data_IF_231289837577
#
_entry.id   IF_231289837577
#
_cell.length_a   1.000
_cell.length_b   1.000
_cell.length_c   1.000
_cell.angle_alpha   90.00
_cell.angle_beta   90.00
_cell.angle_gamma   90.00
#
_symmetry.space_group_name_H-M   'P 1'
#
loop_
_entity.id
_entity.type
_entity.pdbx_description
1 polymer ?
#
# COMPACT_ATOMS: atom_id res chain seq x y z
N UNK A 1 -9.22 -21.50 10.58
CA UNK A 1 -8.92 -19.86 10.07
C UNK A 1 -9.73 -19.18 9.66
N UNK A 2 -10.36 -19.18 8.72
CA UNK A 2 -11.62 -18.80 7.94
C UNK A 2 -12.83 -18.49 8.80
N UNK A 3 -13.33 -19.30 9.80
CA UNK A 3 -14.34 -19.00 11.11
C UNK A 3 -13.75 -18.39 12.04
N UNK A 4 -12.85 -18.04 12.01
CA UNK A 4 -12.04 -16.82 13.27
C UNK A 4 -11.88 -15.77 12.72
N UNK A 5 -11.01 -15.74 11.49
CA UNK A 5 -11.12 -14.64 10.07
C UNK A 5 -12.68 -13.26 10.52
N UNK A 6 -13.68 -14.48 10.48
CA UNK A 6 -14.84 -13.85 10.00
C UNK A 6 -15.73 -13.68 11.31
N UNK A 7 -14.97 -14.21 12.36
CA UNK A 7 -15.51 -13.57 14.05
C UNK A 7 -14.97 -12.36 13.68
N UNK A 8 -13.95 -12.03 13.80
CA UNK A 8 -12.64 -10.67 13.76
C UNK A 8 -13.81 -9.49 12.96
N UNK A 9 -14.08 -10.13 12.00
CA UNK A 9 -14.74 -8.78 11.09
C UNK A 9 -16.29 -8.31 11.73
N UNK A 10 -16.73 -9.28 12.22
CA UNK A 10 -18.06 -9.20 12.63
C UNK A 10 -17.61 -8.71 14.61
N UNK A 11 -16.73 -9.05 14.97
CA UNK A 11 -16.55 -8.31 16.07
C UNK A 11 -16.09 -6.80 15.56
N UNK A 12 -15.33 -6.53 15.55
CA UNK A 12 -14.88 -5.06 14.37
C UNK A 12 -15.63 -4.21 13.67
N UNK A 13 -16.78 -4.90 13.68
CA UNK A 13 -17.44 -4.21 13.11
C UNK A 13 -18.46 -3.34 14.16
N UNK A 14 -18.96 -3.96 14.77
CA UNK A 14 -19.79 -3.79 16.05
C UNK A 14 -18.92 -2.98 16.95
N UNK A 15 -17.32 -2.95 17.19
CA UNK A 15 -16.42 -2.16 17.63
C UNK A 15 -16.69 -0.67 17.06
N UNK A 16 -16.46 -0.86 15.92
CA UNK A 16 -16.38 0.78 14.93
C UNK A 16 -18.23 1.41 15.07
N UNK A 17 -19.38 0.60 14.71
CA UNK A 17 -20.47 1.34 15.36
C UNK A 17 -20.22 2.02 16.55
N UNK A 18 -20.31 1.50 17.83
CA UNK A 18 -20.23 1.59 19.36
C UNK A 18 -19.07 3.17 19.00
N UNK A 19 -18.30 2.95 18.26
CA UNK A 19 -16.85 4.37 18.86
C UNK A 19 -17.85 5.16 17.66
N UNK A 20 -18.45 5.10 16.61
CA UNK A 20 -19.32 6.27 15.87
C UNK A 20 -20.33 6.37 16.87
N UNK A 21 -21.05 5.83 17.36
CA UNK A 21 -22.30 6.44 18.43
C UNK A 21 -21.57 7.01 19.60
N UNK A 22 -19.93 7.37 19.63
CA UNK A 22 -19.49 7.84 20.42
C UNK A 22 -19.17 7.12 22.26
N UNK A 23 -19.63 5.61 22.18
CA UNK A 23 -19.52 5.16 23.08
C UNK A 23 -18.27 4.61 23.55
N UNK A 24 -18.02 4.47 24.83
CA UNK A 24 -16.62 3.66 25.00
C UNK A 24 -15.23 3.88 24.10
N UNK A 25 -14.95 4.93 23.39
CA UNK A 25 -14.12 5.27 22.21
C UNK A 25 -12.93 4.67 22.22
N UNK A 26 -12.15 4.85 23.63
CA UNK A 26 -11.15 4.35 24.13
C UNK A 26 -10.97 2.32 24.40
N UNK A 27 -12.28 1.84 24.74
CA UNK A 27 -12.55 0.29 24.59
C UNK A 27 -12.48 -0.20 23.13
N UNK A 28 -13.44 0.38 22.68
CA UNK A 28 -13.68 0.01 21.34
C UNK A 28 -12.15 -0.01 20.47
N UNK A 29 -11.58 1.32 20.28
CA UNK A 29 -10.25 1.62 19.97
C UNK A 29 -9.33 0.39 20.56
N UNK A 30 -8.77 0.15 21.76
CA UNK A 30 -8.23 -1.58 22.60
C UNK A 30 -8.92 -2.70 21.83
N UNK A 31 -10.01 -2.94 21.51
CA UNK A 31 -10.67 -3.95 21.40
C UNK A 31 -10.52 -4.10 20.01
N UNK A 32 -10.09 -3.26 18.90
CA UNK A 32 -9.92 -2.99 17.52
C UNK A 32 -8.75 -3.22 17.33
N UNK A 33 -7.74 -2.53 18.04
CA UNK A 33 -6.20 -2.71 17.96
C UNK A 33 -6.04 -4.14 18.17
N UNK A 34 -6.26 -5.03 19.89
CA UNK A 34 -6.33 -6.45 19.42
C UNK A 34 -6.24 -7.41 19.21
N UNK A 35 -7.73 -6.95 18.12
CA UNK A 35 -7.82 -7.62 16.90
C UNK A 35 -7.70 -7.80 15.63
N UNK A 36 -6.63 -6.47 15.50
CA UNK A 36 -5.56 -6.53 14.61
C UNK A 36 -4.53 -7.42 14.59
N UNK A 37 -3.84 -7.42 16.41
CA UNK A 37 -2.55 -7.88 16.18
C UNK A 37 -3.12 -9.46 16.59
N UNK A 38 -4.19 -9.93 17.05
CA UNK A 38 -4.26 -11.24 16.61
C UNK A 38 -3.99 -11.77 15.28
N UNK A 39 -4.88 -11.15 14.41
CA UNK A 39 -4.53 -11.66 12.74
C UNK A 39 -3.45 -11.54 12.42
N UNK A 40 -2.30 -10.19 12.47
CA UNK A 40 -1.48 -9.89 12.08
C UNK A 40 -0.48 -10.96 12.63
N UNK A 41 -0.55 -11.89 14.16
CA UNK A 41 0.17 -12.31 15.06
C UNK A 41 0.25 -14.33 13.97
N UNK A 42 -1.12 -14.31 13.45
CA UNK A 42 -1.37 -15.15 13.06
C UNK A 42 -0.78 -15.33 11.39
N UNK A 43 -0.94 -14.08 11.06
CA UNK A 43 0.07 -14.14 9.75
C UNK A 43 1.86 -14.07 9.96
N UNK A 44 2.30 -13.66 10.90
CA UNK A 44 3.35 -13.76 10.93
C UNK A 44 4.12 -14.98 11.32
N UNK A 45 3.15 -16.10 12.18
CA UNK A 45 3.23 -17.62 13.04
C UNK A 45 3.33 -18.35 11.20
N UNK A 46 2.41 -17.55 10.34
CA UNK A 46 2.06 -18.45 9.22
C UNK A 46 2.70 -18.25 7.97
N UNK A 47 3.60 -17.06 8.13
CA UNK A 47 4.49 -17.13 7.19
C UNK A 47 6.09 -17.70 7.68
N UNK A 48 6.24 -18.10 9.02
CA UNK A 48 7.40 -18.84 9.84
C UNK A 48 7.42 -19.85 9.39
N UNK A 49 5.77 -20.64 9.47
CA UNK A 49 5.79 -21.80 9.55
C UNK A 49 5.88 -22.44 7.96
N UNK A 50 5.89 -21.86 6.83
CA UNK A 50 5.38 -21.72 5.88
C UNK A 50 4.42 -21.79 5.24
N UNK A 51 3.02 -22.28 6.15
CA UNK A 51 1.83 -21.91 5.87
C UNK A 51 0.90 -20.67 5.40
N UNK A 52 1.49 -21.02 3.69
CA UNK A 52 1.05 -19.72 3.04
C UNK A 52 -0.26 -19.25 2.74
N UNK A 53 -1.28 -20.61 2.36
CA UNK A 53 -2.75 -20.42 2.49
C UNK A 53 -3.53 -19.73 3.88
N UNK A 54 -2.99 -19.81 4.92
CA UNK A 54 -3.45 -18.85 5.97
C UNK A 54 -2.74 -17.46 5.93
N UNK A 55 -1.46 -17.61 5.78
CA UNK A 55 -0.79 -16.40 5.94
C UNK A 55 -1.53 -14.95 4.28
N UNK A 56 -1.83 -15.73 3.38
CA UNK A 56 -2.47 -15.19 2.53
C UNK A 56 -4.13 -14.66 3.21
N UNK A 57 -4.71 -15.51 3.13
CA UNK A 57 -6.37 -15.46 4.02
C UNK A 57 -6.38 -14.35 5.44
N UNK A 58 -5.25 -13.95 5.81
CA UNK A 58 -5.25 -12.79 6.90
C UNK A 58 -4.94 -11.48 5.84
N UNK A 59 -3.63 -11.52 5.14
CA UNK A 59 -3.15 -10.53 4.57
C UNK A 59 -4.83 -9.78 3.88
N UNK A 60 -5.59 -10.85 3.30
CA UNK A 60 -6.94 -10.46 2.37
C UNK A 60 -7.85 -9.83 3.90
N UNK A 61 -7.96 -10.19 4.22
CA UNK A 61 -8.88 -9.99 5.74
C UNK A 61 -8.58 -8.20 5.97
N UNK A 62 -7.41 -8.25 6.59
CA UNK A 62 -6.54 -7.03 6.92
C UNK A 62 -6.98 -5.75 5.68
N UNK A 63 -6.59 -6.27 4.73
CA UNK A 63 -7.33 -5.78 3.40
C UNK A 63 -8.41 -5.24 3.04
N UNK A 64 -9.52 -6.04 3.14
CA UNK A 64 -11.21 -5.98 3.34
C UNK A 64 -11.24 -5.44 3.98
N UNK A 65 -10.99 -5.37 5.41
CA UNK A 65 -11.40 -4.78 6.53
C UNK A 65 -11.57 -3.09 6.52
N UNK A 66 -10.56 -2.28 6.12
CA UNK A 66 -9.72 -1.27 5.97
C UNK A 66 -10.44 -0.72 4.51
N UNK A 67 -10.94 -1.66 3.40
CA UNK A 67 -11.51 -1.09 1.83
C UNK A 67 -12.83 -1.31 1.70
N UNK A 68 -13.12 -1.73 2.64
CA UNK A 68 -14.27 -2.23 2.92
C UNK A 68 -15.71 -2.16 3.53
N UNK A 69 -14.69 -1.62 5.18
CA UNK A 69 -15.45 -1.83 6.48
C UNK A 69 -15.31 -0.42 7.18
N UNK A 70 -14.02 -0.07 6.84
CA UNK A 70 -13.29 1.31 7.90
C UNK A 70 -13.63 2.12 7.11
N UNK A 71 -13.13 2.48 6.34
CA UNK A 71 -12.67 3.50 5.23
C UNK A 71 -14.91 4.40 5.37
N UNK A 72 -15.78 3.05 5.24
CA UNK A 72 -17.15 3.70 5.24
C UNK A 72 -17.96 4.20 6.36
N UNK A 73 -16.91 4.34 7.65
CA UNK A 73 -17.49 4.67 8.78
C UNK A 73 -16.59 5.86 9.69
N UNK A 74 -15.23 5.57 8.76
CA UNK A 74 -14.41 6.46 9.12
C UNK A 74 -14.51 7.98 9.46
N UNK A 75 -15.26 8.58 8.66
CA UNK A 75 -16.68 10.20 8.43
C UNK A 75 -16.91 10.38 9.87
N UNK A 76 -17.37 9.03 10.28
CA UNK A 76 -18.03 9.40 11.77
C UNK A 76 -17.82 9.19 12.99
N UNK A 77 -16.63 9.06 12.94
CA UNK A 77 -15.73 9.15 14.17
C UNK A 77 -15.45 10.42 15.00
N UNK A 78 -16.14 10.77 16.09
CA UNK A 78 -15.30 11.89 17.05
C UNK A 78 -13.74 11.18 16.98
N UNK A 79 -13.39 12.91 17.71
CA UNK A 79 -11.89 13.80 17.28
C UNK A 79 -11.05 12.70 18.36
N UNK A 80 -11.58 12.18 19.22
CA UNK A 80 -10.89 11.22 20.21
C UNK A 80 -10.31 10.10 19.86
N UNK A 81 -11.31 9.31 18.69
CA UNK A 81 -10.98 8.00 17.89
C UNK A 81 -9.30 8.12 17.41
N UNK A 82 -9.23 9.53 16.83
CA UNK A 82 -7.94 9.47 15.97
C UNK A 82 -6.62 10.00 17.21
N UNK A 83 -6.60 10.45 18.14
CA UNK A 83 -6.08 10.92 19.18
C UNK A 83 -5.53 9.90 19.73
N UNK A 84 -4.33 9.09 19.12
CA UNK A 84 -3.13 7.70 19.55
C UNK A 84 -2.05 8.77 20.05
N UNK A 85 -1.42 7.69 21.00
CA UNK A 85 0.08 7.54 21.54
C UNK A 85 1.03 6.64 21.14
N UNK A 86 1.96 6.52 22.23
CA UNK A 86 2.68 5.51 22.26
C UNK A 86 2.15 4.21 22.67
N UNK A 87 1.13 4.25 23.47
CA UNK A 87 0.25 2.73 23.97
C UNK A 87 -0.27 2.34 22.72
N UNK A 88 -0.53 2.61 22.02
CA UNK A 88 -1.56 2.03 20.39
C UNK A 88 -0.26 1.96 19.68
N UNK A 89 0.93 2.83 19.37
CA UNK A 89 1.41 2.55 18.49
C UNK A 89 3.48 2.55 19.26
N UNK A 90 3.53 0.95 19.72
CA UNK A 90 4.58 1.23 20.39
C UNK A 90 5.63 0.76 19.50
N UNK A 91 6.85 2.06 19.36
CA UNK A 91 7.75 1.95 18.32
C UNK A 91 8.28 2.80 17.81
N UNK A 92 7.20 3.36 17.40
CA UNK A 92 7.30 4.71 16.41
C UNK A 92 7.92 6.00 16.82
N UNK A 93 7.65 7.06 16.31
CA UNK A 93 8.47 8.42 16.78
C UNK A 93 7.56 9.19 17.16
N UNK A 94 7.90 10.05 17.17
CA UNK A 94 6.88 11.22 17.59
C UNK A 94 6.45 11.91 16.65
N UNK A 95 6.74 12.14 15.42
CA UNK A 95 6.55 12.70 14.09
C UNK A 95 5.80 11.79 13.26
N UNK A 96 5.93 10.32 13.66
CA UNK A 96 4.95 9.53 13.29
C UNK A 96 3.58 9.51 13.62
N UNK A 97 3.67 9.34 15.03
CA UNK A 97 2.48 9.71 15.89
C UNK A 97 1.65 10.86 15.62
N UNK A 98 2.60 12.00 15.41
CA UNK A 98 1.79 13.47 15.27
C UNK A 98 1.02 13.63 13.63
N UNK A 99 1.67 13.04 12.50
CA UNK A 99 1.45 12.69 11.60
C UNK A 99 -0.10 11.54 11.98
N UNK A 100 0.15 10.51 12.22
CA UNK A 100 -1.09 9.61 11.77
C UNK A 100 -2.01 10.55 13.01
N UNK A 101 -2.46 11.05 13.72
CA UNK A 101 -2.89 12.17 14.53
C UNK A 101 -3.50 12.88 13.73
N UNK A 102 -2.49 13.66 12.87
CA UNK A 102 -3.26 14.87 11.89
C UNK A 102 -4.12 14.37 10.93
N UNK A 103 -3.33 13.65 10.11
CA UNK A 103 -3.99 12.84 8.97
C UNK A 103 -5.35 12.11 9.54
N UNK A 104 -5.56 11.84 10.89
CA UNK A 104 -6.35 10.39 10.71
C UNK A 104 -6.55 9.07 10.39
N UNK A 105 -5.36 8.91 10.55
CA UNK A 105 -5.11 7.60 9.43
C UNK A 105 -4.48 6.01 10.53
N UNK A 106 -4.75 6.43 11.68
CA UNK A 106 -3.88 5.33 12.82
C UNK A 106 -4.10 4.30 12.38
N UNK A 107 -5.14 3.76 12.13
CA UNK A 107 -5.82 1.91 11.75
C UNK A 107 -5.02 1.62 10.55
N UNK A 108 -5.74 2.99 9.06
CA UNK A 108 -4.56 2.16 8.30
C UNK A 108 -3.39 1.96 8.47
N UNK A 109 -2.53 3.01 8.87
CA UNK A 109 -0.81 2.83 9.81
C UNK A 109 -0.67 1.60 10.13
N UNK A 110 -1.74 1.26 11.30
CA UNK A 110 -1.05 0.36 11.93
C UNK A 110 -1.02 -1.21 10.97
N UNK A 111 -1.85 -1.27 10.42
CA UNK A 111 -2.20 -2.97 9.05
C UNK A 111 -0.96 -2.41 8.13
N UNK A 112 -1.07 -1.20 7.69
CA UNK A 112 0.51 -0.95 6.37
C UNK A 112 1.76 -1.29 7.04
N UNK A 113 2.14 -0.61 8.42
CA UNK A 113 2.81 -1.23 9.05
C UNK A 113 3.17 -2.73 9.22
N UNK A 114 2.07 -3.13 9.79
CA UNK A 114 2.04 -5.10 10.11
C UNK A 114 2.61 -5.83 8.80
N UNK A 115 1.79 -4.94 7.28
CA UNK A 115 2.74 -5.09 5.91
C UNK A 115 3.52 -5.22 5.94
N UNK A 116 4.34 -3.94 6.24
CA UNK A 116 5.93 -3.92 5.96
C UNK A 116 7.27 -5.15 7.29
N UNK A 117 6.15 -5.19 7.89
CA UNK A 117 7.04 -5.91 8.77
C UNK A 117 7.08 -7.58 8.02
N UNK A 118 5.73 -8.00 7.57
CA UNK A 118 5.26 -8.87 6.74
C UNK A 118 6.47 -9.58 5.48
N UNK A 119 6.70 -8.87 4.74
CA UNK A 119 7.28 -8.41 3.77
C UNK A 119 8.74 -8.00 4.06
N UNK A 120 9.18 -7.90 5.02
CA UNK A 120 10.34 -8.46 5.53
C UNK A 120 10.80 -10.06 6.42
N UNK A 121 9.58 -10.32 6.44
CA UNK A 121 10.12 -11.93 7.22
C UNK A 121 9.57 -12.98 6.28
N UNK A 122 9.13 -12.49 4.57
CA UNK A 122 9.23 -13.17 4.04
C UNK A 122 10.17 -13.68 3.16
N UNK A 123 10.48 -15.03 3.02
CA UNK A 123 11.19 -15.72 2.19
C UNK A 123 11.30 -15.09 0.66
N UNK A 124 12.29 -14.69 0.11
CA UNK A 124 11.98 -14.24 -1.47
C UNK A 124 11.57 -15.25 -2.66
N UNK A 125 11.92 -16.59 -2.02
CA UNK A 125 10.53 -17.50 -3.17
C UNK A 125 9.29 -17.76 -3.03
N UNK A 126 8.71 -16.91 -1.42
CA UNK A 126 7.14 -17.00 -1.38
C UNK A 126 6.60 -15.42 -1.77
N UNK A 127 6.63 -15.09 -2.84
CA UNK A 127 6.39 -14.14 -3.67
C UNK A 127 4.94 -13.62 -3.48
N UNK A 128 4.18 -14.75 -3.42
CA UNK A 128 2.69 -14.70 -3.21
C UNK A 128 2.49 -13.99 -2.33
N UNK A 129 3.00 -13.93 -0.96
CA UNK A 129 2.81 -12.76 -0.05
C UNK A 129 2.87 -11.52 -0.21
N UNK A 130 3.78 -11.16 -0.52
CA UNK A 130 4.46 -9.99 -0.81
C UNK A 130 3.46 -9.39 -2.00
N UNK A 131 2.61 -10.12 -3.06
CA UNK A 131 1.77 -9.71 -3.76
C UNK A 131 0.52 -9.77 -3.60
N UNK A 132 -0.16 -10.41 -2.67
CA UNK A 132 -1.02 -10.05 -1.72
C UNK A 132 -1.07 -8.55 -1.17
N UNK A 133 0.05 -8.21 -0.43
CA UNK A 133 -0.20 -7.12 0.51
C UNK A 133 0.15 -6.12 -0.59
N UNK A 134 0.70 -6.31 -1.91
CA UNK A 134 0.20 -4.98 -2.93
C UNK A 134 -1.05 -5.07 -3.64
N UNK A 135 -1.72 -6.01 -3.69
CA UNK A 135 -2.97 -6.10 -3.77
C UNK A 135 -3.89 -5.28 -2.49
N UNK A 136 -3.74 -5.88 -1.49
CA UNK A 136 -4.38 -5.52 -0.64
C UNK A 136 -4.19 -4.11 -0.44
N UNK A 137 -3.25 -3.38 -0.46
CA UNK A 137 -2.45 -2.01 -0.71
C UNK A 137 -3.23 -0.84 -1.66
N UNK A 138 -3.14 -1.86 -2.55
CA UNK A 138 -4.11 -1.01 -3.67
C UNK A 138 -5.52 -1.49 -3.71
N UNK A 139 -5.98 -1.58 -2.93
CA UNK A 139 -7.40 -1.80 -2.71
C UNK A 139 -7.82 -0.46 -1.46
N UNK A 140 -7.50 -0.99 -0.76
CA UNK A 140 -6.87 -0.06 0.28
C UNK A 140 -7.33 1.54 -0.20
N UNK A 141 -5.75 2.00 -1.04
CA UNK A 141 -5.99 3.17 -1.71
C UNK A 141 -6.91 3.18 -2.66
N UNK A 142 -7.40 2.35 -3.60
CA UNK A 142 -8.68 3.00 -4.01
C UNK A 142 -10.00 3.23 -3.52
N UNK A 143 -10.27 2.03 -2.43
CA UNK A 143 -11.18 2.71 -1.75
C UNK A 143 -11.07 3.99 -0.85
N UNK A 144 -10.04 4.75 -0.43
CA UNK A 144 -9.60 6.12 0.22
C UNK A 144 -10.14 6.81 -0.86
N UNK A 145 -9.72 6.93 -2.12
CA UNK A 145 -9.92 7.62 -3.41
C UNK A 145 -11.53 7.23 -3.25
N UNK A 146 -11.89 6.51 -3.76
CA UNK A 146 -13.66 6.92 -3.73
C UNK A 146 -14.61 7.27 -2.78
N UNK A 147 -13.46 6.96 -1.45
CA UNK A 147 -14.29 8.02 -0.54
C UNK A 147 -13.59 9.29 -0.22
N UNK A 148 -12.84 9.90 -0.68
CA UNK A 148 -12.68 11.14 -1.01
C UNK A 148 -11.11 11.67 0.33
N UNK A 149 -10.61 10.27 0.74
CA UNK A 149 -9.54 10.51 1.55
C UNK A 149 -8.47 11.12 1.34
N UNK A 150 -7.79 11.87 1.11
CA UNK A 150 -6.79 11.81 0.38
C UNK A 150 -5.33 11.48 1.04
N UNK A 151 -5.52 11.30 2.55
CA UNK A 151 -4.30 10.85 3.38
C UNK A 151 -4.25 9.62 3.49
N UNK A 152 -5.11 8.71 3.43
CA UNK A 152 -4.99 7.32 3.09
C UNK A 152 -4.41 6.96 1.77
N UNK A 153 -5.40 7.33 0.34
CA UNK A 153 -4.25 7.04 -0.75
C UNK A 153 -2.92 7.80 -0.96
N UNK A 154 -2.65 8.50 0.02
CA UNK A 154 -1.07 9.50 -0.34
C UNK A 154 -0.19 8.26 0.51
N UNK A 155 -0.69 7.52 2.12
CA UNK A 155 -0.41 7.03 2.47
C UNK A 155 0.14 5.13 1.95
N UNK A 156 -0.90 4.89 0.95
CA UNK A 156 -0.62 3.86 0.04
C UNK A 156 0.26 4.24 -0.49
N UNK A 157 0.75 5.25 -1.08
CA UNK A 157 1.84 5.61 -2.34
C UNK A 157 3.21 5.66 -1.60
N UNK A 158 2.79 5.73 -0.53
CA UNK A 158 4.24 5.57 0.78
C UNK A 158 4.66 4.43 1.39
N UNK A 159 3.87 3.19 1.43
CA UNK A 159 3.83 2.17 1.68
C UNK A 159 4.84 1.49 0.36
N UNK A 160 3.47 1.16 -0.52
CA UNK A 160 4.20 0.96 -2.17
C UNK A 160 5.61 0.91 -2.08
N UNK A 161 6.34 2.65 -1.92
CA UNK A 161 7.48 2.93 -1.68
C UNK A 161 8.37 2.08 -1.08
N UNK A 162 7.66 1.26 0.48
CA UNK A 162 8.70 1.14 1.03
C UNK A 162 8.78 -0.16 0.83
N UNK A 163 7.66 -0.89 0.12
CA UNK A 163 7.82 -2.26 -0.25
C UNK A 163 8.97 -2.38 -1.39
N UNK A 164 8.80 -1.81 -2.24
CA UNK A 164 10.29 -1.29 -2.98
C UNK A 164 11.38 -1.56 -2.23
N UNK A 165 11.51 -0.56 -1.51
CA UNK A 165 13.40 -0.65 -0.48
C UNK A 165 13.42 -1.88 0.27
N UNK A 166 12.08 -2.62 0.36
CA UNK A 166 12.37 -3.57 1.56
C UNK A 166 12.90 -4.76 -0.10
N UNK A 167 11.83 -5.08 -0.89
CA UNK A 167 12.46 -5.42 -1.98
C UNK A 167 13.66 -5.75 -2.33
N UNK A 168 14.18 -4.20 -2.19
CA UNK A 168 15.66 -3.86 -2.73
C UNK A 168 16.78 -4.17 -1.87
N UNK A 169 16.45 -4.02 -0.17
CA UNK A 169 17.27 -4.67 0.98
C UNK A 169 17.75 -5.92 0.75
N UNK A 170 16.31 -6.64 0.29
CA UNK A 170 16.46 -8.12 0.35
C UNK A 170 17.28 -9.06 -1.44
N UNK A 171 17.14 -8.15 -2.47
CA UNK A 171 17.90 -8.24 -3.65
C UNK A 171 17.08 -9.42 -4.45
N UNK A 172 15.50 -9.15 -3.43
CA UNK A 172 14.63 -10.24 -4.01
C UNK A 172 13.26 -9.37 -5.52
N UNK A 173 14.21 -9.65 -6.59
CA UNK A 173 13.50 -8.62 -7.92
C UNK A 173 11.90 -9.09 -8.58
N UNK A 174 11.53 -10.51 -7.63
CA UNK A 174 10.04 -11.10 -7.72
C UNK A 174 9.09 -10.47 -6.74
N UNK A 175 9.51 -9.68 -5.50
CA UNK A 175 8.89 -8.90 -4.86
C UNK A 175 8.71 -7.46 -5.77
N UNK A 176 9.91 -6.94 -6.07
CA UNK A 176 9.98 -5.47 -6.82
C UNK A 176 9.00 -5.62 -8.29
N UNK A 177 9.01 -6.72 -8.92
CA UNK A 177 7.89 -6.68 -10.02
C UNK A 177 6.64 -6.90 -9.56
N UNK A 178 6.55 -7.79 -8.51
CA UNK A 178 5.17 -8.12 -7.76
C UNK A 178 4.23 -6.69 -7.39
N UNK A 179 5.44 -6.14 -7.04
CA UNK A 179 4.72 -4.89 -6.02
C UNK A 179 4.72 -3.47 -7.43
N UNK A 180 5.39 -3.32 -7.95
CA UNK A 180 5.37 -2.33 -9.36
C UNK A 180 3.79 -2.54 -9.81
N UNK A 181 3.79 -4.25 -10.49
CA UNK A 181 2.60 -4.24 -11.05
C UNK A 181 1.11 -3.54 -10.66
N UNK A 182 1.13 -4.19 -9.23
CA UNK A 182 0.08 -3.52 -8.27
C UNK A 182 0.07 -2.30 -8.26
N UNK A 183 0.97 -1.73 -8.10
CA UNK A 183 1.64 0.19 -7.95
C UNK A 183 1.03 0.65 -9.18
N UNK A 184 1.05 0.08 -10.30
CA UNK A 184 0.70 0.74 -11.92
C UNK A 184 -0.83 0.61 -11.63
N UNK A 185 -1.64 -0.42 -11.07
CA UNK A 185 -3.05 -0.74 -11.58
C UNK A 185 -3.45 0.17 -10.27
N UNK A 186 -3.24 0.39 -8.89
CA UNK A 186 -3.30 1.60 -8.08
C UNK A 186 -3.31 3.09 -8.83
N UNK A 187 -2.30 3.07 -9.60
CA UNK A 187 -1.87 4.19 -10.63
C UNK A 187 -3.55 4.41 -11.30
N UNK A 188 -3.53 3.32 -12.11
CA UNK A 188 -4.52 3.38 -13.21
C UNK A 188 -5.78 4.00 -12.89
N UNK A 189 -6.45 3.06 -11.49
CA UNK A 189 -7.47 3.44 -10.79
C UNK A 189 -7.72 4.93 -10.41
N UNK A 190 -6.05 5.13 -9.85
CA UNK A 190 -6.33 6.58 -9.57
C UNK A 190 -6.87 7.43 -10.95
N UNK A 191 -6.24 7.10 -11.56
CA UNK A 191 -6.52 8.32 -12.92
C UNK A 191 -7.44 9.39 -13.40
N UNK A 192 -8.50 8.90 -12.84
CA UNK A 192 -10.08 9.79 -13.20
C UNK A 192 -10.03 11.20 -12.08
N UNK A 193 -9.74 10.69 -10.84
CA UNK A 193 -9.92 11.52 -9.70
C UNK A 193 -8.74 11.63 -8.47
N UNK A 194 -7.31 11.26 -8.88
CA UNK A 194 -6.25 11.76 -8.58
C UNK A 194 -5.46 11.36 -9.82
N UNK A 195 -5.74 12.28 -10.51
CA UNK A 195 -4.53 12.21 -11.37
C UNK A 195 -3.17 12.62 -11.60
N UNK A 196 -2.97 13.44 -10.36
CA UNK A 196 -1.62 13.33 -9.97
C UNK A 196 -0.36 12.37 -9.20
N UNK A 197 -1.68 11.68 -8.30
CA UNK A 197 -1.10 10.33 -7.76
C UNK A 197 -0.77 9.44 -8.78
N UNK A 198 -1.20 9.55 -10.14
CA UNK A 198 -0.57 8.07 -11.04
C UNK A 198 0.16 8.56 -11.80
N UNK A 199 0.80 10.02 -11.58
CA UNK A 199 2.64 10.78 -12.19
C UNK A 199 3.01 10.77 -10.94
N UNK A 200 2.65 10.77 -9.53
CA UNK A 200 4.13 10.24 -8.90
C UNK A 200 4.45 8.84 -8.82
N UNK A 201 3.44 7.80 -8.96
CA UNK A 201 3.72 6.52 -9.02
C UNK A 201 4.18 6.02 -10.05
N UNK A 202 4.57 6.37 -10.67
CA UNK A 202 5.19 6.41 -12.60
C UNK A 202 6.14 7.11 -11.96
N UNK A 203 6.66 8.08 -11.60
CA UNK A 203 8.13 8.32 -11.50
C UNK A 203 8.55 7.33 -10.02
N UNK A 204 7.87 7.14 -9.08
CA UNK A 204 8.03 6.17 -8.18
C UNK A 204 8.57 4.60 -8.65
N UNK A 205 8.32 4.61 -9.73
CA UNK A 205 8.20 2.84 -9.92
C UNK A 205 9.25 3.01 -11.41
N UNK A 206 9.88 4.11 -12.22
CA UNK A 206 10.65 4.31 -12.80
C UNK A 206 11.93 4.66 -11.86
N UNK A 207 12.35 5.54 -10.42
CA UNK A 207 12.79 5.22 -9.80
C UNK A 207 13.30 4.03 -9.01
N UNK A 208 12.86 3.57 -8.47
CA UNK A 208 13.30 2.28 -7.87
C UNK A 208 13.48 1.44 -9.34
N UNK A 209 13.06 1.32 -10.16
CA UNK A 209 13.18 0.57 -11.51
C UNK A 209 14.88 0.80 -11.47
N UNK A 210 15.53 1.96 -11.70
CA UNK A 210 17.03 2.57 -12.12
C UNK A 210 18.08 1.74 -10.82
N UNK A 211 17.33 1.83 -9.32
CA UNK A 211 18.28 1.55 -8.18
C UNK A 211 18.04 -0.32 -8.48
N UNK A 212 17.10 -1.11 -8.39
CA UNK A 212 17.48 -2.33 -9.16
C UNK A 212 18.47 -2.00 -9.87
N UNK A 213 18.43 -1.94 -11.05
CA UNK A 213 19.60 -2.21 -12.36
C UNK A 213 20.75 -1.09 -11.80
N UNK A 214 20.75 -0.48 -10.56
CA UNK A 214 22.37 0.02 -10.29
C UNK A 214 23.09 -1.17 -9.41
N UNK A 215 21.27 -2.11 -8.51
CA UNK A 215 21.99 -3.10 -7.79
C UNK A 215 22.15 -4.73 -8.32
N UNK A 216 22.45 -4.28 -9.84
CA UNK A 216 22.87 -5.12 -10.32
C UNK A 216 21.59 -6.34 -10.76
N UNK A 217 20.23 -5.93 -10.53
CA UNK A 217 18.49 -6.30 -10.88
C UNK A 217 18.39 -5.51 -12.12
N UNK A 218 19.31 -5.94 -13.80
CA UNK A 218 18.77 -4.84 -14.50
C UNK A 218 16.94 -5.29 -15.24
N UNK A 219 16.62 -6.34 -14.97
CA UNK A 219 15.39 -7.03 -15.88
C UNK A 219 13.92 -5.88 -14.69
N UNK A 220 14.17 -5.33 -13.89
CA UNK A 220 13.50 -4.74 -13.24
C UNK A 220 13.18 -2.91 -13.73
N UNK A 221 14.23 -2.68 -14.06
CA UNK A 221 14.08 -1.33 -14.46
C UNK A 221 13.29 -1.65 -16.10
N UNK A 222 13.67 -2.43 -16.62
CA UNK A 222 12.79 -2.85 -18.06
C UNK A 222 11.15 -3.28 -17.57
N UNK A 223 10.79 -3.92 -16.48
CA UNK A 223 9.65 -4.04 -16.08
C UNK A 223 8.64 -2.34 -15.52
N UNK A 224 9.69 -1.85 -14.60
CA UNK A 224 9.14 -0.64 -14.38
C UNK A 224 8.98 0.36 -15.53
N UNK A 225 9.24 0.18 -16.74
CA UNK A 225 9.79 0.96 -18.28
C UNK A 225 8.05 0.53 -18.59
N UNK A 226 7.61 -0.98 -19.10
CA UNK A 226 6.88 -1.51 -19.43
C UNK A 226 5.73 -1.28 -18.67
N UNK A 227 5.61 -1.30 -17.33
CA UNK A 227 4.29 -0.72 -16.31
C UNK A 227 4.02 0.83 -16.40
N UNK A 228 5.21 1.63 -16.49
CA UNK A 228 4.80 3.05 -16.69
C UNK A 228 4.03 3.34 -18.52
N UNK A 229 4.37 2.82 -18.90
CA UNK A 229 4.18 2.65 -20.95
C UNK A 229 2.37 1.98 -20.89
N UNK A 230 2.39 1.12 -20.37
CA UNK A 230 0.85 0.64 -19.32
C UNK A 230 0.18 1.63 -19.30
N UNK A 231 0.87 2.10 -18.11
CA UNK A 231 -0.25 3.33 -17.25
C UNK A 231 -0.61 4.44 -18.33
N UNK A 232 0.49 4.78 -19.06
CA UNK A 232 0.38 6.54 -20.41
C UNK A 232 -0.42 5.61 -21.35
N UNK A 233 -0.69 4.03 -21.74
CA UNK A 233 -1.70 4.24 -22.17
C UNK A 233 -3.18 3.84 -21.88
N UNK A 234 -3.30 3.86 -20.43
CA UNK A 234 -4.52 3.55 -20.10
C UNK A 234 -4.94 4.84 -19.99
N UNK A 235 -4.05 5.56 -19.83
CA UNK A 235 -4.38 7.20 -19.44
C UNK A 235 -5.20 8.21 -21.07
N UNK A 236 -4.70 7.42 -21.96
CA UNK A 236 -4.85 7.82 -22.98
C UNK A 236 -6.08 8.31 -23.72
N UNK A 237 -7.03 7.33 -23.14
CA UNK A 237 -8.69 7.68 -23.34
C UNK A 237 -9.03 8.42 -22.30
N UNK A 238 -8.12 9.01 -21.11
CA UNK A 238 -9.21 9.91 -20.31
C UNK A 238 -8.56 11.29 -20.01
N UNK A 239 -7.01 11.31 -19.88
CA UNK A 239 -6.56 12.56 -20.21
C UNK A 239 -5.30 12.55 -20.82
N UNK A 240 -4.59 13.48 -22.04
CA UNK A 240 -4.04 13.13 -22.67
C UNK A 240 -2.78 14.03 -22.44
N UNK A 241 -3.03 14.90 -21.59
CA UNK A 241 -1.62 15.91 -20.65
C UNK A 241 -1.31 15.01 -19.80
N UNK A 242 -1.92 13.98 -19.07
CA UNK A 242 -1.48 12.68 -18.21
C UNK A 242 -0.32 11.68 -18.98
N UNK A 243 -0.72 11.35 -20.32
CA UNK A 243 -0.54 10.48 -20.75
C UNK A 243 0.90 11.08 -21.45
N UNK A 244 0.59 12.19 -21.77
CA UNK A 244 2.17 12.89 -22.48
C UNK A 244 2.86 13.50 -20.94
N UNK A 245 2.38 13.55 -19.84
CA UNK A 245 3.40 13.62 -18.75
C UNK A 245 4.63 12.37 -18.57
N UNK A 246 3.75 11.42 -18.43
CA UNK A 246 3.87 9.96 -18.36
C UNK A 246 5.19 9.71 -19.61
N UNK A 247 4.85 9.73 -20.80
CA UNK A 247 5.49 9.53 -21.81
C UNK A 247 6.91 10.19 -21.82
N UNK A 248 7.04 11.45 -21.36
CA UNK A 248 7.92 12.31 -21.17
C UNK A 248 8.78 11.85 -20.25
N UNK A 249 8.13 11.42 -18.34
CA UNK A 249 8.77 10.36 -17.81
C UNK A 249 9.59 9.13 -18.18
N UNK A 250 8.86 8.63 -18.91
CA UNK A 250 9.77 7.33 -20.00
C UNK A 250 10.71 7.58 -20.73
N UNK A 251 10.61 8.79 -21.64
CA UNK A 251 11.58 9.00 -22.35
C UNK A 251 12.95 9.21 -21.77
N UNK A 252 12.80 10.31 -20.62
CA UNK A 252 13.96 10.93 -19.57
C UNK A 252 14.36 10.07 -19.11
N UNK A 253 13.99 9.32 -18.20
CA UNK A 253 14.63 8.14 -17.75
C UNK A 253 15.17 6.84 -18.59
N UNK A 254 14.83 6.96 -19.98
CA UNK A 254 15.55 6.18 -20.69
C UNK A 254 16.78 6.21 -21.28
N UNK A 255 16.74 7.64 -21.43
CA UNK A 255 17.59 8.83 -22.16
C UNK A 255 18.82 8.36 -21.22
N UNK A 256 18.35 8.44 -19.82
CA UNK A 256 19.58 8.47 -18.94
C UNK A 256 20.74 7.63 -18.90
N UNK A 257 19.85 6.24 -19.65
CA UNK A 257 20.74 5.04 -19.48
C UNK A 257 21.72 4.86 -20.59
N UNK A 258 21.48 5.30 -21.74
CA UNK A 258 21.61 6.09 -22.85
C UNK A 258 21.92 7.40 -23.83
N UNK A 259 23.20 7.86 -22.90
CA UNK A 259 23.60 9.33 -22.47
C UNK A 259 23.89 10.20 -24.37
N UNK A 260 24.25 8.74 -24.95
CA UNK A 260 24.38 9.08 -26.61
C UNK A 260 23.42 8.91 -28.12
N UNK A 261 22.57 8.50 -26.94
CA UNK A 261 21.14 8.42 -28.09
C UNK A 261 20.51 9.93 -28.43
N UNK A 262 20.80 10.09 -29.37
CA UNK A 262 20.19 11.44 -29.85
C UNK A 262 18.57 10.74 -29.90
N UNK A 263 17.59 12.18 -29.51
CA UNK A 263 16.61 11.54 -29.83
C UNK A 263 15.77 11.72 -31.21
N UNK A 264 15.48 11.01 -31.73
CA UNK A 264 14.86 11.53 -33.04
C UNK A 264 13.29 11.86 -33.16
N UNK A 265 13.19 13.27 -33.53
CA UNK A 265 12.14 13.54 -33.36
C UNK A 265 10.81 14.09 -32.34
N UNK A 266 11.43 14.46 -30.77
CA UNK A 266 10.67 14.96 -29.83
C UNK A 266 10.39 16.39 -30.14
#
# INVERSE_FOLDING_TARGET
AETLVNSIRTHSRRHLANAVAGKHVVRCRNDLLTSIHQVTDIAFGSVQLGDMPVCLLTIGVLGEFLAQDYVKVKGGFGPQWFQVGHPELPGDSDQIVAEVNRAHTWVEYTVLSSFVHLVGLTPAHRKEAVHAIAVATRDIGLAAIEAGDHEVAEMCVRFFNTYLRAALNQSAPTFASSTMNEYRRFAIGALEWRPDLSVEAAAHVLRYGRHFDEAGMPAIFGAAAEDVADLAIAAQSRDLEVTKRLAVLLVRNLLELIPNARPIGL
#
